data_IF_632683230639
#
_entry.id   IF_632683230639
#
_cell.length_a   1.000
_cell.length_b   1.000
_cell.length_c   1.000
_cell.angle_alpha   90.00
_cell.angle_beta   90.00
_cell.angle_gamma   90.00
#
_symmetry.space_group_name_H-M   'P 1'
#
loop_
_entity.id
_entity.type
_entity.pdbx_description
1 polymer ?
#
# COMPACT_ATOMS: atom_id res chain seq x y z
N UNK A 1 54.07 -39.82 8.23
CA UNK A 1 52.97 -40.51 8.02
C UNK A 1 51.93 -38.82 8.43
N UNK A 2 51.98 -38.07 7.27
CA UNK A 2 50.68 -36.89 8.18
C UNK A 2 49.43 -37.64 7.68
N UNK A 3 48.76 -37.94 8.93
CA UNK A 3 47.35 -38.21 9.12
C UNK A 3 46.54 -37.11 8.97
N UNK A 4 45.79 -37.23 7.67
CA UNK A 4 44.46 -36.09 7.20
C UNK A 4 43.65 -36.07 7.67
N UNK A 5 42.92 -35.70 8.97
CA UNK A 5 41.84 -35.86 9.64
C UNK A 5 40.82 -35.38 8.75
N UNK A 6 40.42 -36.35 8.21
CA UNK A 6 38.77 -36.08 7.75
C UNK A 6 37.57 -36.35 8.59
N UNK A 7 36.60 -35.91 8.39
CA UNK A 7 35.34 -35.79 9.08
C UNK A 7 34.59 -36.50 9.01
N UNK A 8 34.56 -37.70 10.28
CA UNK A 8 33.21 -38.72 10.26
C UNK A 8 32.08 -38.76 9.70
N UNK A 9 31.50 -39.70 9.24
CA UNK A 9 30.13 -39.88 8.58
C UNK A 9 29.35 -39.41 9.64
N UNK A 10 29.80 -39.74 11.51
CA UNK A 10 28.54 -39.40 12.32
C UNK A 10 28.73 -38.06 12.42
N UNK A 11 29.84 -37.06 12.30
CA UNK A 11 29.97 -35.61 12.60
C UNK A 11 29.54 -35.16 11.14
N UNK A 12 29.57 -35.47 10.20
CA UNK A 12 28.73 -35.11 9.15
C UNK A 12 27.29 -34.88 8.79
N UNK A 13 26.85 -36.22 9.45
CA UNK A 13 25.39 -36.11 9.77
C UNK A 13 24.34 -35.44 10.81
N UNK A 14 25.26 -35.45 12.27
CA UNK A 14 24.74 -34.28 13.27
C UNK A 14 25.00 -32.93 12.55
N UNK A 15 25.71 -32.93 12.06
CA UNK A 15 25.83 -31.01 11.25
C UNK A 15 25.08 -30.83 10.67
N UNK A 16 24.58 -32.43 9.55
CA UNK A 16 23.45 -31.85 8.31
C UNK A 16 21.97 -31.38 9.17
N UNK A 17 22.17 -32.71 10.34
CA UNK A 17 20.72 -32.67 10.76
C UNK A 17 20.79 -31.57 11.64
N UNK A 18 21.62 -30.91 12.41
CA UNK A 18 21.61 -29.14 12.95
C UNK A 18 21.28 -28.59 12.34
N UNK A 19 21.35 -28.35 11.01
CA UNK A 19 21.78 -27.05 9.91
C UNK A 19 19.93 -27.18 9.66
N UNK A 20 19.51 -28.60 9.30
CA UNK A 20 18.24 -29.01 8.97
C UNK A 20 17.14 -28.32 9.93
N UNK A 21 17.31 -28.71 11.15
CA UNK A 21 16.09 -28.52 12.00
C UNK A 21 16.64 -26.44 12.14
N UNK A 22 17.53 -26.30 12.20
CA UNK A 22 17.59 -24.51 12.17
C UNK A 22 16.98 -23.81 11.02
N UNK A 23 17.25 -24.53 9.85
CA UNK A 23 16.84 -24.01 8.41
C UNK A 23 15.10 -24.04 8.51
N UNK A 24 14.66 -24.93 9.14
CA UNK A 24 13.07 -25.59 9.18
C UNK A 24 12.61 -24.00 9.62
N UNK A 25 13.23 -23.95 11.28
CA UNK A 25 12.72 -22.73 12.03
C UNK A 25 12.97 -21.53 11.65
N UNK A 26 14.04 -21.50 10.83
CA UNK A 26 14.42 -19.68 10.46
C UNK A 26 13.65 -19.33 8.90
N UNK A 27 13.87 -20.06 8.14
CA UNK A 27 13.59 -20.02 6.37
C UNK A 27 12.24 -19.31 6.95
N UNK A 28 11.07 -19.73 7.05
CA UNK A 28 9.68 -18.94 7.18
C UNK A 28 9.26 -17.70 7.71
N UNK A 29 9.81 -17.13 8.92
CA UNK A 29 10.33 -16.54 9.50
C UNK A 29 10.99 -15.19 8.57
N UNK A 30 12.19 -15.78 8.24
CA UNK A 30 12.77 -14.66 7.37
C UNK A 30 12.20 -14.27 5.91
N UNK A 31 11.63 -15.02 5.23
CA UNK A 31 11.09 -14.85 4.07
C UNK A 31 9.24 -14.10 4.27
N UNK A 32 8.51 -13.84 5.22
CA UNK A 32 7.90 -13.01 5.42
C UNK A 32 8.54 -11.85 5.90
N UNK A 33 9.77 -11.67 6.61
CA UNK A 33 10.00 -10.72 6.71
C UNK A 33 10.97 -9.87 5.54
N UNK A 34 11.53 -10.57 4.52
CA UNK A 34 11.81 -10.27 3.29
C UNK A 34 10.46 -9.76 2.55
N UNK A 35 9.73 -10.17 2.37
CA UNK A 35 8.49 -10.34 1.81
C UNK A 35 7.67 -8.44 2.53
N UNK A 36 7.40 -8.83 3.82
CA UNK A 36 7.19 -7.17 3.91
C UNK A 36 8.11 -6.19 4.03
N UNK A 37 9.19 -6.18 4.09
CA UNK A 37 10.25 -4.99 3.77
C UNK A 37 10.27 -4.72 2.54
N UNK A 38 10.43 -5.21 1.39
CA UNK A 38 9.67 -5.71 0.30
C UNK A 38 8.80 -4.40 -0.03
N UNK A 39 6.87 -5.35 0.59
CA UNK A 39 6.04 -4.21 0.36
C UNK A 39 6.22 -2.98 0.73
N UNK A 40 6.64 -2.91 1.77
CA UNK A 40 6.88 -1.43 2.66
C UNK A 40 7.82 -0.54 1.60
N UNK A 41 8.71 -1.20 0.89
CA UNK A 41 9.77 -0.62 -0.21
C UNK A 41 9.20 0.14 -1.25
N UNK A 42 7.90 -1.01 -1.83
CA UNK A 42 7.19 -0.86 -2.83
C UNK A 42 6.34 0.61 -2.70
N UNK A 43 5.53 0.53 -1.50
CA UNK A 43 4.85 1.30 -0.99
C UNK A 43 5.25 2.93 -0.41
N UNK A 44 6.84 2.93 0.22
CA UNK A 44 7.20 3.94 0.13
C UNK A 44 7.59 4.60 -1.87
N UNK A 45 8.25 3.80 -2.53
CA UNK A 45 8.06 4.25 -3.84
C UNK A 45 7.26 5.00 -4.71
N UNK A 46 5.74 3.73 -4.46
CA UNK A 46 4.84 4.73 -5.12
C UNK A 46 4.25 5.75 -4.39
N UNK A 47 4.30 6.03 -3.21
CA UNK A 47 3.60 7.16 -2.59
C UNK A 47 4.69 8.71 -2.55
N UNK A 48 5.87 8.10 -3.19
CA UNK A 48 6.96 9.29 -3.22
C UNK A 48 6.77 9.35 -4.93
N UNK A 49 6.83 8.57 -5.96
CA UNK A 49 6.06 8.80 -7.59
C UNK A 49 5.06 9.75 -7.78
N UNK A 50 3.68 9.31 -7.19
CA UNK A 50 2.75 9.84 -6.23
C UNK A 50 2.70 11.66 -6.02
N UNK A 51 3.43 11.38 -5.16
CA UNK A 51 4.10 12.74 -4.87
C UNK A 51 4.45 13.71 -5.54
N UNK A 52 5.91 13.29 -6.45
CA UNK A 52 6.45 13.77 -7.22
C UNK A 52 5.17 14.45 -8.55
N UNK A 53 4.58 12.91 -8.87
CA UNK A 53 3.55 13.39 -10.34
C UNK A 53 2.81 14.55 -9.21
N UNK A 54 2.14 14.47 -8.56
CA UNK A 54 1.19 15.87 -8.16
C UNK A 54 1.94 17.21 -8.43
N UNK A 55 3.19 17.11 -8.04
CA UNK A 55 3.84 18.52 -8.06
C UNK A 55 3.92 18.82 -9.59
N UNK A 56 4.73 18.09 -10.24
CA UNK A 56 4.79 18.01 -11.57
C UNK A 56 3.40 18.62 -12.30
N UNK A 57 2.51 17.85 -11.87
CA UNK A 57 0.77 18.32 -12.36
C UNK A 57 0.78 19.86 -11.99
N UNK A 58 0.67 20.04 -10.80
CA UNK A 58 0.29 21.59 -10.22
C UNK A 58 1.14 22.14 -10.53
N UNK A 59 2.48 22.06 -10.96
CA UNK A 59 3.80 23.20 -11.52
C UNK A 59 2.81 23.61 -13.58
N UNK A 60 2.23 22.49 -14.04
CA UNK A 60 1.69 23.25 -15.26
C UNK A 60 0.23 23.60 -14.79
N UNK A 61 -0.90 22.81 -14.52
CA UNK A 61 -2.16 23.10 -14.23
C UNK A 61 -2.64 22.83 -12.86
N UNK A 62 -3.78 22.98 -12.72
CA UNK A 62 -4.85 22.78 -11.61
C UNK A 62 -4.69 20.69 -12.01
N UNK A 63 -5.42 20.54 -10.96
CA UNK A 63 -5.67 19.20 -10.84
C UNK A 63 -7.31 18.73 -10.91
N UNK A 64 -7.44 18.46 -12.13
CA UNK A 64 -8.85 17.98 -12.67
C UNK A 64 -9.94 16.71 -11.58
N UNK A 65 -10.25 16.93 -10.51
CA UNK A 65 -10.94 16.61 -10.03
C UNK A 65 -12.76 16.50 -10.18
N UNK A 66 -13.00 16.80 -11.50
CA UNK A 66 -14.51 16.53 -12.01
C UNK A 66 -15.02 15.52 -12.00
N UNK A 67 -13.99 14.26 -12.53
CA UNK A 67 -14.41 13.38 -12.34
C UNK A 67 -13.26 12.05 -12.38
N UNK A 68 -13.53 10.49 -11.59
CA UNK A 68 -12.60 10.25 -11.44
C UNK A 68 -11.53 9.60 -12.49
N UNK A 69 -12.06 9.68 -13.37
CA UNK A 69 -11.47 9.49 -15.06
C UNK A 69 -10.33 10.71 -15.65
N UNK A 70 -10.82 12.16 -15.32
CA UNK A 70 -9.76 13.16 -15.55
C UNK A 70 -9.46 13.28 -14.34
N UNK A 71 -9.48 12.95 -13.55
CA UNK A 71 -8.65 12.84 -12.04
C UNK A 71 -7.19 11.90 -12.20
N UNK A 72 -7.15 10.47 -12.92
CA UNK A 72 -6.54 9.60 -13.40
C UNK A 72 -6.07 9.82 -14.61
N UNK A 73 -6.66 10.87 -15.81
CA UNK A 73 -5.74 11.28 -16.58
C UNK A 73 -4.58 12.07 -16.52
N UNK A 74 -4.86 13.05 -15.67
CA UNK A 74 -4.13 14.11 -15.27
C UNK A 74 -2.30 13.45 -14.46
N UNK A 75 -2.64 12.18 -13.96
CA UNK A 75 -1.70 11.22 -13.41
C UNK A 75 -1.21 10.33 -14.68
N UNK A 76 -1.67 10.26 -15.84
CA UNK A 76 -1.68 9.67 -16.90
C UNK A 76 -0.72 10.29 -17.58
N UNK A 77 -0.87 11.59 -17.73
CA UNK A 77 0.25 12.66 -18.48
C UNK A 77 1.61 12.70 -17.63
N UNK A 78 2.00 12.55 -16.82
CA UNK A 78 2.96 12.54 -15.69
C UNK A 78 3.70 11.63 -15.32
N UNK A 79 2.69 9.71 -15.43
CA UNK A 79 2.94 9.04 -15.05
C UNK A 79 2.88 7.90 -16.22
N UNK A 80 3.97 6.67 -16.53
CA UNK A 80 3.92 5.72 -17.10
C UNK A 80 3.05 4.91 -16.87
N UNK A 81 1.35 4.70 -16.89
CA UNK A 81 0.93 3.66 -17.00
C UNK A 81 0.56 2.31 -17.75
N UNK A 82 1.19 1.67 -17.77
CA UNK A 82 1.32 0.47 -18.47
C UNK A 82 0.07 -0.45 -19.10
N UNK A 83 -1.12 -0.15 -18.22
CA UNK A 83 -2.41 -0.14 -18.19
C UNK A 83 -3.12 0.74 -17.43
N UNK A 84 -4.37 0.97 -18.01
CA UNK A 84 -5.48 2.02 -17.27
C UNK A 84 -6.81 0.99 -17.66
N UNK A 85 -7.65 1.48 -16.47
CA UNK A 85 -9.28 0.99 -16.75
C UNK A 85 -9.87 0.84 -14.67
N UNK A 86 -10.64 0.12 -14.77
CA UNK A 86 -11.57 0.06 -13.42
C UNK A 86 -10.39 -0.70 -12.46
N UNK A 87 -10.52 -0.36 -11.42
CA UNK A 87 -9.37 -0.73 -10.23
C UNK A 87 -9.90 -1.87 -10.20
N UNK A 88 -10.69 -2.57 -10.43
CA UNK A 88 -10.68 -4.27 -9.98
C UNK A 88 -10.34 -4.94 -11.12
N UNK A 89 -10.64 -4.33 -12.23
CA UNK A 89 -10.35 -5.09 -13.52
C UNK A 89 -8.93 -4.98 -13.49
N UNK A 90 -8.11 -4.14 -13.71
CA UNK A 90 -6.48 -4.19 -13.40
C UNK A 90 -5.82 -4.91 -12.26
N UNK A 91 -6.96 -5.39 -11.09
CA UNK A 91 -6.56 -6.03 -10.33
C UNK A 91 -7.08 -8.07 -10.49
N UNK A 92 -7.45 -8.30 -11.59
CA UNK A 92 -7.84 -9.34 -12.53
C UNK A 92 -9.44 -9.59 -11.81
N UNK A 93 -9.66 -8.90 -10.26
CA UNK A 93 -11.10 -9.59 -9.98
C UNK A 93 -11.26 -8.59 -8.77
N UNK A 94 -12.42 -8.70 -8.03
CA UNK A 94 -12.54 -8.21 -7.06
C UNK A 94 -12.17 -8.97 -6.01
N UNK A 95 -11.36 -8.15 -4.74
CA UNK A 95 -10.19 -8.90 -4.05
C UNK A 95 -10.79 -8.61 -2.96
N UNK A 96 -10.44 -9.70 -1.80
CA UNK A 96 -10.82 -9.39 -0.58
C UNK A 96 -9.35 -9.08 0.19
N UNK A 97 -9.31 -7.86 0.42
CA UNK A 97 -8.23 -7.75 1.73
C UNK A 97 -8.30 -7.97 3.40
N UNK A 98 -7.46 -8.74 4.01
CA UNK A 98 -7.45 -9.25 5.08
C UNK A 98 -7.23 -7.51 6.21
N UNK A 99 -8.08 -7.60 7.47
CA UNK A 99 -7.96 -6.67 8.42
C UNK A 99 -6.26 -7.03 8.79
N UNK A 100 -5.97 -5.95 9.49
CA UNK A 100 -4.34 -6.04 9.75
C UNK A 100 -4.20 -6.80 11.30
N UNK A 101 -3.64 -7.97 11.28
CA UNK A 101 -3.31 -9.39 12.50
C UNK A 101 -5.54 -9.55 13.03
N UNK A 102 -6.14 -8.95 12.30
CA UNK A 102 -7.57 -9.25 12.98
C UNK A 102 -7.99 -10.49 11.90
N UNK A 103 -9.44 -10.91 12.06
CA UNK A 103 -10.34 -12.23 11.46
C UNK A 103 -11.57 -11.17 10.14
N UNK A 104 -11.23 -9.87 10.26
CA UNK A 104 -12.66 -9.25 9.80
C UNK A 104 -11.36 -9.19 8.33
N UNK A 105 -12.27 -8.92 6.98
CA UNK A 105 -12.17 -8.76 5.93
C UNK A 105 -12.68 -7.77 5.08
N UNK A 106 -12.55 -7.02 4.51
CA UNK A 106 -12.59 -6.08 3.38
C UNK A 106 -12.77 -6.43 2.01
N UNK A 107 -13.91 -6.18 1.50
CA UNK A 107 -13.71 -6.48 -0.27
C UNK A 107 -13.84 -5.21 -1.17
N UNK A 108 -13.28 -5.15 -1.85
CA UNK A 108 -13.20 -4.03 -2.77
C UNK A 108 -14.74 -4.02 -3.17
N UNK A 109 -15.33 -3.01 -3.29
CA UNK A 109 -16.81 -2.53 -3.55
C UNK A 109 -17.01 -3.10 -5.05
N UNK A 110 -18.00 -3.77 -5.63
CA UNK A 110 -18.27 -4.19 -7.20
C UNK A 110 -18.91 -3.31 -7.79
N UNK A 111 -19.71 -1.78 -7.10
CA UNK A 111 -20.19 -0.77 -7.55
C UNK A 111 -19.16 1.03 -7.41
N UNK A 112 -17.91 0.34 -7.40
CA UNK A 112 -17.39 1.80 -7.12
C UNK A 112 -16.52 1.37 -8.90
N UNK A 113 -16.31 1.52 -9.81
CA UNK A 113 -15.63 1.94 -11.07
C UNK A 113 -14.98 2.91 -10.59
N UNK A 114 -14.52 3.13 -9.82
CA UNK A 114 -13.13 4.43 -10.19
C UNK A 114 -12.19 4.30 -10.86
N UNK A 115 -11.58 5.00 -11.87
CA UNK A 115 -10.58 4.93 -12.87
C UNK A 115 -9.40 4.50 -12.08
N UNK A 116 -8.59 3.81 -12.70
CA UNK A 116 -7.21 3.38 -12.19
C UNK A 116 -6.12 3.80 -13.57
N UNK A 117 -5.21 3.47 -12.77
CA UNK A 117 -3.56 3.26 -13.50
C UNK A 117 -2.66 2.18 -12.85
N UNK A 118 -2.21 1.00 -13.61
CA UNK A 118 -0.80 0.27 -13.46
C UNK A 118 -0.03 0.68 -13.99
N UNK A 119 1.08 0.56 -13.05
CA UNK A 119 2.84 0.98 -12.90
C UNK A 119 3.18 -0.35 -13.55
N UNK A 120 4.48 -0.21 -14.63
CA UNK A 120 5.51 -1.05 -14.65
C UNK A 120 5.91 -1.84 -13.21
N UNK A 121 5.60 -1.40 -12.31
CA UNK A 121 5.91 -2.26 -10.86
C UNK A 121 5.17 -3.09 -10.23
N UNK A 122 4.23 -3.56 -11.10
CA UNK A 122 2.69 -3.99 -10.60
C UNK A 122 1.94 -3.41 -9.74
N UNK A 123 2.18 -2.07 -9.44
CA UNK A 123 1.40 -1.37 -8.10
C UNK A 123 0.37 -1.14 -8.74
N UNK A 124 -1.00 -0.99 -8.61
CA UNK A 124 -2.53 -0.81 -9.43
C UNK A 124 -2.73 0.81 -8.47
N UNK A 125 -3.50 1.69 -9.00
CA UNK A 125 -3.42 2.82 -8.32
C UNK A 125 -5.05 3.27 -8.98
N UNK A 126 -6.08 3.20 -7.92
CA UNK A 126 -6.98 3.86 -8.35
C UNK A 126 -7.33 5.65 -7.92
N UNK A 127 -8.17 6.01 -8.82
CA UNK A 127 -8.60 7.47 -8.57
C UNK A 127 -9.50 7.70 -8.10
N UNK A 128 -9.94 8.21 -6.45
CA UNK A 128 -11.57 8.41 -5.93
C UNK A 128 -11.48 9.64 -5.56
N UNK A 129 -12.36 10.33 -6.37
CA UNK A 129 -12.49 11.96 -6.47
C UNK A 129 -13.32 11.75 -5.15
N UNK A 130 -13.10 13.20 -3.97
CA UNK A 130 -14.41 13.33 -2.99
C UNK A 130 -15.38 14.81 -3.24
N UNK A 131 -13.94 16.25 -3.66
CA UNK A 131 -14.43 17.51 -4.15
C UNK A 131 -13.88 17.78 -5.53
N UNK A 132 -14.63 18.68 -5.77
CA UNK A 132 -13.90 19.06 -7.01
C UNK A 132 -13.06 20.43 -6.69
N UNK A 133 -13.54 21.26 -5.77
CA UNK A 133 -12.64 22.23 -4.83
C UNK A 133 -12.13 21.65 -3.85
N UNK A 134 -11.51 20.82 -3.56
CA UNK A 134 -10.82 20.24 -2.56
C UNK A 134 -11.44 20.52 -0.70
N UNK A 135 -13.02 20.63 -0.75
CA UNK A 135 -13.39 21.44 0.11
C UNK A 135 -14.11 20.39 0.86
N UNK A 136 -13.54 18.94 1.40
CA UNK A 136 -13.96 17.75 1.95
C UNK A 136 -13.20 17.78 3.24
N UNK A 137 -13.48 16.98 3.90
CA UNK A 137 -12.84 16.57 5.33
C UNK A 137 -12.87 14.80 5.53
N UNK A 138 -11.99 14.67 6.28
CA UNK A 138 -12.05 12.75 6.88
C UNK A 138 -13.15 12.63 7.69
N UNK A 139 -13.62 13.75 8.43
CA UNK A 139 -14.91 13.17 9.29
C UNK A 139 -15.89 13.07 7.76
N UNK A 140 -16.13 14.01 6.72
CA UNK A 140 -17.61 13.88 5.88
C UNK A 140 -17.58 12.75 5.22
N UNK A 141 -15.95 12.36 4.79
CA UNK A 141 -15.76 11.10 3.77
C UNK A 141 -15.77 9.79 4.30
N UNK A 142 -15.27 9.58 5.43
CA UNK A 142 -14.89 8.78 6.67
C UNK A 142 -15.63 8.84 8.11
N UNK A 143 -16.24 9.78 8.00
CA UNK A 143 -17.19 9.71 9.63
C UNK A 143 -15.93 9.90 10.56
N UNK A 144 -14.86 10.19 10.66
CA UNK A 144 -13.88 10.26 11.60
C UNK A 144 -12.63 10.65 11.16
N UNK A 145 -11.68 11.49 12.08
CA UNK A 145 -10.59 12.41 11.42
C UNK A 145 -11.48 13.85 11.77
N UNK A 146 -10.33 14.90 11.56
CA UNK A 146 -10.51 16.15 11.12
C UNK A 146 -9.69 16.65 10.28
N UNK A 147 -8.97 15.51 9.40
CA UNK A 147 -8.49 16.05 8.33
C UNK A 147 -9.69 17.44 7.10
N UNK A 148 -8.72 18.22 6.94
CA UNK A 148 -9.43 19.40 6.08
C UNK A 148 -8.93 19.92 4.84
N UNK A 149 -9.37 19.86 3.83
CA UNK A 149 -8.84 20.31 2.26
C UNK A 149 -8.66 18.92 1.90
N UNK A 150 -9.70 18.12 1.71
CA UNK A 150 -9.43 17.11 0.96
C UNK A 150 -10.07 16.89 -0.13
N UNK A 151 -9.46 16.00 -1.62
CA UNK A 151 -9.50 16.50 -2.57
C UNK A 151 -9.98 15.16 -3.31
N UNK A 152 -9.39 13.85 -2.70
CA UNK A 152 -9.66 12.69 -3.49
C UNK A 152 -9.17 11.79 -2.32
N UNK A 153 -8.94 10.43 -2.71
CA UNK A 153 -7.98 9.07 -2.15
C UNK A 153 -7.67 8.55 -3.39
N UNK A 154 -6.63 8.39 -3.09
CA UNK A 154 -5.79 7.12 -4.24
C UNK A 154 -5.90 5.78 -2.79
N UNK A 155 -6.14 5.08 -3.78
CA UNK A 155 -5.79 3.28 -3.20
C UNK A 155 -5.06 2.71 -3.80
N UNK A 156 -4.04 2.06 -3.54
CA UNK A 156 -2.58 1.86 -4.17
C UNK A 156 -2.89 0.60 -3.49
N UNK A 157 -2.88 -0.71 -4.39
CA UNK A 157 -2.22 -2.29 -4.37
C UNK A 157 -0.67 -2.25 -5.03
N UNK A 158 0.17 -2.71 -3.76
CA UNK A 158 1.84 -2.19 -4.53
C UNK A 158 2.08 -3.59 -4.73
N UNK A 159 1.69 -4.68 -5.20
CA UNK A 159 2.08 -6.34 -6.23
C UNK A 159 0.64 -6.91 -6.31
N UNK A 160 -0.58 -6.44 -6.94
CA UNK A 160 -1.46 -6.78 -7.96
C UNK A 160 -2.52 -8.04 -6.63
N UNK A 161 -2.65 -9.00 -7.25
CA UNK A 161 -3.90 -9.97 -6.37
C UNK A 161 -3.00 -10.93 -5.83
N UNK A 162 -1.10 -10.64 -5.85
CA UNK A 162 -0.33 -11.33 -4.97
C UNK A 162 -0.85 -10.99 -3.52
N UNK A 163 -0.43 -12.49 -2.81
CA UNK A 163 -0.66 -12.54 -1.10
C UNK A 163 0.14 -11.48 -0.92
N UNK A 164 0.10 -10.89 0.35
CA UNK A 164 -0.92 -11.38 1.71
C UNK A 164 -2.80 -10.61 1.01
N UNK A 165 -2.40 -9.56 0.45
CA UNK A 165 -3.99 -9.43 0.18
C UNK A 165 -4.44 -8.87 1.86
N UNK A 166 -3.83 -7.56 2.50
CA UNK A 166 -4.20 -7.29 3.69
C UNK A 166 -3.75 -5.65 3.46
N UNK A 167 -5.06 -5.10 4.12
CA UNK A 167 -5.06 -3.75 4.80
C UNK A 167 -3.86 -3.39 5.30
N UNK A 168 -3.41 -1.93 4.64
CA UNK A 168 -2.65 -1.13 5.44
C UNK A 168 -1.01 -2.29 5.89
N UNK A 169 -0.62 -2.60 4.40
CA UNK A 169 0.80 -3.88 4.04
C UNK A 169 0.77 -4.00 2.40
N UNK A 170 0.23 -4.20 1.83
CA UNK A 170 -0.02 -4.38 0.09
C UNK A 170 -1.12 -2.95 -0.49
N UNK A 171 -2.50 -3.50 0.11
CA UNK A 171 -3.62 -2.20 -0.17
C UNK A 171 -3.24 -1.45 1.07
N UNK A 172 -2.71 -0.19 0.55
CA UNK A 172 -2.66 1.29 1.29
C UNK A 172 -3.48 2.47 0.33
N UNK A 173 -3.81 3.44 1.24
CA UNK A 173 -4.32 4.53 1.23
C UNK A 173 -3.65 5.61 1.15
N UNK A 174 -3.90 7.13 0.36
CA UNK A 174 -3.29 7.83 0.49
C UNK A 174 -4.08 9.37 0.16
N UNK A 175 -4.27 10.13 1.05
CA UNK A 175 -4.92 11.13 0.62
C UNK A 175 -4.47 12.12 -0.30
N UNK A 176 -5.44 12.82 -1.23
CA UNK A 176 -4.63 14.06 -2.15
C UNK A 176 -5.64 15.25 -0.89
N UNK A 177 -4.68 16.30 -0.62
CA UNK A 177 -5.11 17.48 0.39
C UNK A 177 -4.43 18.97 -0.23
N UNK A 178 -5.62 19.26 -0.80
CA UNK A 178 -5.21 21.27 -0.85
C UNK A 178 -5.38 21.84 0.20
N UNK A 179 -3.67 22.52 0.52
CA UNK A 179 -3.59 23.33 1.72
C UNK A 179 -3.01 24.67 1.03
N UNK A 180 -3.43 25.42 1.94
CA UNK A 180 -3.08 26.71 1.14
C UNK A 180 -2.87 27.25 -0.33
N UNK A 181 -3.58 26.55 -1.31
CA UNK A 181 -3.22 26.78 -2.36
C UNK A 181 -2.53 25.67 -2.85
N UNK A 182 -1.75 24.70 -2.56
CA UNK A 182 -0.84 23.35 -2.65
C UNK A 182 -1.12 22.30 -2.39
N UNK A 183 -1.25 20.97 -3.64
CA UNK A 183 -1.60 19.75 -3.62
C UNK A 183 -0.49 19.20 -2.81
N UNK A 184 -0.50 18.26 -2.20
CA UNK A 184 -0.32 17.14 -1.00
C UNK A 184 -1.03 15.96 -0.84
N UNK A 185 -0.03 14.81 -1.68
CA UNK A 185 -0.11 13.62 -1.32
C UNK A 185 0.38 13.44 0.26
N UNK A 186 -0.67 12.49 0.93
CA UNK A 186 -0.40 12.20 2.59
C UNK A 186 -0.83 10.87 2.58
N UNK A 187 0.12 9.86 3.21
CA UNK A 187 -0.25 8.81 3.56
C UNK A 187 -1.96 8.33 4.41
N UNK A 188 -2.59 7.26 4.65
CA UNK A 188 -3.70 6.86 5.19
C UNK A 188 -2.01 6.79 6.82
N UNK A 189 -3.19 6.80 7.70
CA UNK A 189 -2.46 6.70 9.41
C UNK A 189 -1.51 7.85 9.66
N UNK A 190 -1.91 8.94 8.75
CA UNK A 190 -1.00 10.50 9.15
C UNK A 190 -2.29 11.25 10.49
N UNK A 191 -1.69 12.04 11.06
CA UNK A 191 -2.57 12.77 12.08
C UNK A 191 -3.53 13.30 11.66
N UNK A 192 -5.03 13.30 12.38
CA UNK A 192 -6.44 13.84 12.19
C UNK A 192 -6.90 13.09 11.08
N UNK A 193 -6.67 11.81 10.05
CA UNK A 193 -7.40 11.81 8.94
C UNK A 193 -8.56 10.44 9.36
N UNK A 194 -8.80 10.34 10.25
CA UNK A 194 -9.31 8.89 11.28
C UNK A 194 -9.37 7.80 10.54
N UNK A 195 -7.88 7.78 10.29
CA UNK A 195 -7.23 5.74 10.30
C UNK A 195 -6.49 5.24 11.65
N UNK A 196 -6.23 4.44 11.69
CA UNK A 196 -4.98 3.98 13.13
C UNK A 196 -4.60 2.61 12.86
N UNK A 197 -3.86 2.31 13.09
CA UNK A 197 -2.95 1.04 13.20
C UNK A 197 -3.49 -0.03 14.74
N UNK A 198 -4.17 -0.83 14.26
CA UNK A 198 -4.68 -1.59 15.50
C UNK A 198 -4.84 -2.95 15.22
N UNK A 199 -3.83 -3.64 16.00
CA UNK A 199 -3.73 -5.45 15.83
C UNK A 199 -5.57 -5.84 16.27
N UNK A 200 -6.12 -6.82 15.19
CA UNK A 200 -6.83 -7.57 15.56
C UNK A 200 -8.14 -6.89 15.14
N UNK A 201 -8.33 -5.47 15.28
CA UNK A 201 -9.31 -5.07 14.81
C UNK A 201 -10.21 -6.17 13.83
N UNK A 202 -11.69 -5.61 13.84
CA UNK A 202 -12.35 -6.02 12.47
C UNK A 202 -13.21 -4.93 11.85
N UNK A 203 -11.97 -3.43 11.95
CA UNK A 203 -12.86 -2.43 11.43
C UNK A 203 -11.43 -2.09 10.20
N UNK A 204 -11.84 -2.06 9.05
CA UNK A 204 -11.15 -1.82 8.09
C UNK A 204 -10.15 -0.62 7.92
N UNK A 205 -10.69 0.71 8.97
CA UNK A 205 -10.01 1.89 8.93
C UNK A 205 -9.11 1.71 10.23
N UNK A 206 -9.06 0.82 10.89
CA UNK A 206 -8.08 0.65 12.04
C UNK A 206 -6.63 -0.33 11.31
N UNK A 207 -7.10 -0.68 10.03
CA UNK A 207 -5.83 -1.32 9.44
C UNK A 207 -5.05 -0.18 8.21
N UNK A 208 -6.05 0.67 7.45
CA UNK A 208 -5.78 1.28 6.43
C UNK A 208 -4.15 2.33 7.67
N UNK A 209 -4.38 2.77 8.58
CA UNK A 209 -3.70 3.52 9.43
C UNK A 209 -2.17 3.19 9.53
N UNK A 210 -1.87 1.42 9.43
CA UNK A 210 -1.30 0.89 8.82
C UNK A 210 0.23 1.34 7.99
N UNK A 211 -0.33 1.71 7.02
CA UNK A 211 0.68 2.30 5.77
C UNK A 211 1.07 3.38 6.26
N UNK A 212 1.56 3.97 7.25
CA UNK A 212 2.17 5.11 8.09
C UNK A 212 3.42 4.33 8.43
N UNK A 213 3.38 3.36 9.34
CA UNK A 213 4.28 2.60 9.59
C UNK A 213 5.52 2.18 8.92
N UNK A 214 5.41 1.53 7.73
CA UNK A 214 6.97 1.35 6.46
C UNK A 214 7.44 3.07 6.77
N UNK A 215 6.53 4.02 6.36
CA UNK A 215 7.41 5.28 6.00
C UNK A 215 8.00 5.91 6.75
N UNK A 216 7.99 5.66 7.98
CA UNK A 216 8.51 6.04 9.28
C UNK A 216 9.73 5.61 9.63
N UNK A 217 10.01 4.33 9.20
CA UNK A 217 10.97 3.08 9.21
C UNK A 217 10.80 2.51 10.49
N UNK A 218 9.63 2.32 11.29
CA UNK A 218 8.89 1.60 12.58
C UNK A 218 7.85 0.25 12.38
N UNK A 219 8.42 -0.81 12.88
CA UNK A 219 7.51 -1.99 12.50
C UNK A 219 6.23 -1.71 13.12
N UNK A 220 5.14 -2.23 12.49
CA UNK A 220 3.95 -2.32 12.62
C UNK A 220 3.65 -2.83 14.12
N UNK A 221 2.51 -2.38 14.53
CA UNK A 221 2.14 -2.38 16.74
C UNK A 221 1.59 -4.58 16.19
#
# INVERSE_FOLDING_TARGET
MKIQKAFTLAETFVTLTIIGVIAALTIPSLIVKVTDDQLATKWKKTLAELSDATQKIDLNHDIDTSSHANFRDDYAEVMNFIATGDFNVLLGSVITYKHYKGNGFWTTSSGANYAAGQLPSGAVIGFYRYSTTCASTSTAVLGGGTLTGVCAELDIDVNGDDPPNMVGKDYNMAWLIKKDGVYQVISGGTNNDGTSCVAGSSTWRNSLGCAVYPLKGTPLP
#
